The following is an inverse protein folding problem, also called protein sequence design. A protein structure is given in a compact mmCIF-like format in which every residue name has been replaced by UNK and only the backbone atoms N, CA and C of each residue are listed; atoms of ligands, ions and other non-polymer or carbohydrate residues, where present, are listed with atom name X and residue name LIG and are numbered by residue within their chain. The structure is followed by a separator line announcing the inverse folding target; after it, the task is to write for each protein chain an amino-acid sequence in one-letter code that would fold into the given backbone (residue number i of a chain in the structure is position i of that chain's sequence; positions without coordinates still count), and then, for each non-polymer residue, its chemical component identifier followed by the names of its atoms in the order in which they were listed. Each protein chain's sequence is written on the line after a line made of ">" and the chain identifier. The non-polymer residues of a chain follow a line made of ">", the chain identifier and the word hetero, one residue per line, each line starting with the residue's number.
data_IF_456469827026
#
_entry.id   IF_456469827026
#
_cell.length_a   1.000
_cell.length_b   1.000
_cell.length_c   1.000
_cell.angle_alpha   90.00
_cell.angle_beta   90.00
_cell.angle_gamma   90.00
#
_symmetry.space_group_name_H-M   'P 1'
#
loop_
_entity.id
_entity.type
_entity.pdbx_description
1 polymer ?
#
# COMPACT_ATOMS: atom_id res chain seq x y z
N UNK A 1 57.05 16.92 39.73
CA UNK A 1 55.87 17.67 39.42
C UNK A 1 55.33 18.54 39.83
N UNK A 2 55.59 19.73 38.98
CA UNK A 2 54.76 21.02 39.21
C UNK A 2 53.07 20.82 39.44
N UNK A 3 52.44 21.63 40.16
CA UNK A 3 51.53 21.48 40.72
C UNK A 3 50.41 21.98 39.27
N UNK A 4 51.04 22.67 38.32
CA UNK A 4 50.23 22.87 37.27
C UNK A 4 50.15 22.11 36.08
N UNK A 5 51.61 20.95 36.41
CA UNK A 5 51.35 19.69 35.49
C UNK A 5 50.45 19.11 35.91
N UNK A 6 50.38 18.35 36.68
CA UNK A 6 49.42 18.06 37.70
C UNK A 6 47.94 18.08 36.98
N UNK A 7 47.59 18.98 37.41
CA UNK A 7 46.59 20.08 36.35
C UNK A 7 46.01 19.01 35.42
N UNK A 8 46.60 19.64 34.72
CA UNK A 8 46.94 19.68 33.39
C UNK A 8 46.92 17.82 32.77
N UNK A 9 47.11 17.10 33.60
CA UNK A 9 47.35 15.56 33.28
C UNK A 9 46.17 15.49 33.67
N UNK A 10 45.27 15.73 34.99
CA UNK A 10 44.24 15.28 35.74
C UNK A 10 43.11 15.82 34.28
N UNK A 11 43.26 16.91 33.87
CA UNK A 11 41.93 17.43 32.71
C UNK A 11 42.17 16.21 31.58
N UNK A 12 43.29 15.65 31.03
CA UNK A 12 43.34 14.92 29.73
C UNK A 12 43.28 13.88 30.42
N UNK A 13 42.91 13.35 31.44
CA UNK A 13 42.29 11.79 31.90
C UNK A 13 40.81 12.02 31.85
N UNK A 14 40.57 13.23 32.47
CA UNK A 14 39.24 13.59 32.13
C UNK A 14 38.27 13.43 31.15
N UNK A 15 38.98 14.36 30.13
CA UNK A 15 38.64 14.47 28.54
C UNK A 15 38.63 12.69 27.58
N UNK A 16 39.93 11.96 27.65
CA UNK A 16 39.43 10.83 27.44
C UNK A 16 39.00 9.74 28.53
N UNK A 17 38.36 9.78 29.25
CA UNK A 17 37.39 9.43 30.35
C UNK A 17 35.90 9.89 29.60
N UNK A 18 35.98 10.78 29.57
CA UNK A 18 34.42 11.43 28.84
C UNK A 18 34.19 10.71 27.28
N UNK A 19 35.72 10.28 26.65
CA UNK A 19 35.47 10.58 25.33
C UNK A 19 35.29 8.80 25.23
N UNK A 20 35.57 7.90 25.97
CA UNK A 20 35.63 6.62 26.14
C UNK A 20 34.26 6.51 26.85
N UNK A 21 33.78 7.09 27.72
CA UNK A 21 32.24 6.68 27.92
C UNK A 21 31.20 7.30 26.91
N UNK A 22 31.32 8.14 26.29
CA UNK A 22 30.82 8.66 24.94
C UNK A 22 30.49 7.69 23.97
N UNK A 23 32.16 7.07 23.54
CA UNK A 23 32.30 6.23 22.44
C UNK A 23 31.17 4.80 22.67
N UNK A 24 32.19 3.71 24.54
CA UNK A 24 31.05 2.64 24.90
C UNK A 24 29.25 3.16 24.60
N UNK A 25 29.03 3.70 25.19
CA UNK A 25 27.56 4.49 25.30
C UNK A 25 26.90 4.82 23.83
N UNK A 26 27.72 4.82 22.80
CA UNK A 26 27.28 4.94 21.52
C UNK A 26 26.98 3.34 20.79
N UNK A 27 28.27 2.96 20.83
CA UNK A 27 28.35 1.42 20.85
C UNK A 27 27.29 0.49 21.41
N UNK A 28 26.78 1.22 22.61
CA UNK A 28 25.84 -0.01 23.42
C UNK A 28 24.00 0.84 22.46
N UNK A 29 24.08 1.59 22.36
CA UNK A 29 23.00 1.96 21.50
C UNK A 29 22.66 1.73 20.72
N UNK A 30 23.59 1.69 19.52
CA UNK A 30 23.47 0.82 17.99
C UNK A 30 23.62 -0.27 18.47
N UNK A 31 24.23 -1.45 19.08
CA UNK A 31 23.72 -2.80 19.81
C UNK A 31 22.23 -3.12 19.60
N UNK A 32 21.84 -2.16 21.19
CA UNK A 32 20.17 -2.10 20.90
C UNK A 32 19.27 -1.91 19.40
N UNK A 33 19.61 -0.79 19.11
CA UNK A 33 18.81 -0.18 17.73
C UNK A 33 19.55 -1.93 16.84
N UNK A 34 20.40 -2.10 16.45
CA UNK A 34 20.40 -3.53 15.36
C UNK A 34 19.40 -4.80 15.76
N UNK A 35 19.89 -4.82 17.27
CA UNK A 35 18.88 -6.23 17.86
C UNK A 35 17.22 -5.82 17.47
N UNK A 36 16.85 -4.34 17.73
CA UNK A 36 15.43 -4.40 17.29
C UNK A 36 14.89 -4.50 15.86
N UNK A 37 15.99 -3.62 15.11
CA UNK A 37 15.95 -3.87 13.60
C UNK A 37 15.69 -5.59 12.94
N UNK A 38 15.96 -6.39 13.60
CA UNK A 38 16.43 -7.71 13.14
C UNK A 38 15.13 -8.22 13.37
N UNK A 39 14.69 -7.77 14.91
CA UNK A 39 13.35 -8.49 15.47
C UNK A 39 12.33 -7.84 14.53
N UNK A 40 12.31 -6.40 13.97
CA UNK A 40 10.95 -6.11 13.35
C UNK A 40 11.32 -6.71 11.54
N UNK A 41 12.24 -7.07 11.34
CA UNK A 41 12.88 -7.62 9.73
C UNK A 41 12.17 -9.11 10.01
N UNK A 42 12.43 -9.62 11.11
CA UNK A 42 11.86 -11.00 11.15
C UNK A 42 10.64 -11.29 11.51
N UNK A 43 9.61 -10.17 12.04
CA UNK A 43 8.23 -9.72 12.14
C UNK A 43 7.60 -9.90 10.67
N UNK A 44 7.96 -8.88 9.81
CA UNK A 44 8.06 -8.11 8.81
C UNK A 44 8.26 -9.48 8.08
N UNK A 45 8.87 -10.26 8.02
CA UNK A 45 8.91 -11.32 6.98
C UNK A 45 7.75 -12.71 7.32
N UNK A 46 7.61 -12.80 8.27
CA UNK A 46 6.90 -13.83 8.87
C UNK A 46 4.77 -13.72 8.76
N UNK A 47 4.98 -11.81 8.96
CA UNK A 47 3.49 -11.31 8.42
C UNK A 47 3.61 -11.72 6.85
N UNK A 48 4.83 -11.67 6.09
CA UNK A 48 4.65 -11.42 4.58
C UNK A 48 4.37 -13.39 4.15
N UNK A 49 5.20 -14.10 4.72
CA UNK A 49 4.67 -15.20 4.77
C UNK A 49 2.93 -15.97 5.41
N UNK A 50 2.43 -15.31 6.33
CA UNK A 50 1.04 -15.38 6.36
C UNK A 50 0.33 -14.82 5.52
N UNK A 51 0.38 -13.70 5.04
CA UNK A 51 -0.60 -13.07 4.09
C UNK A 51 -0.67 -13.23 2.85
N UNK A 52 0.56 -14.32 2.52
CA UNK A 52 0.61 -14.35 1.18
C UNK A 52 0.99 -14.05 0.23
N UNK A 53 1.45 -12.03 0.25
CA UNK A 53 1.69 -10.92 -0.30
C UNK A 53 3.52 -11.44 -0.41
N UNK A 54 3.89 -11.74 -1.73
CA UNK A 54 5.46 -11.74 -2.09
C UNK A 54 6.21 -10.55 -1.61
N UNK A 55 7.71 -10.44 -1.16
CA UNK A 55 8.28 -9.32 -1.00
C UNK A 55 8.20 -7.71 -2.07
N UNK A 56 8.64 -6.75 -1.25
CA UNK A 56 8.32 -5.52 -2.22
C UNK A 56 9.42 -5.87 -3.24
N UNK A 57 8.73 -4.99 -4.53
CA UNK A 57 9.46 -5.14 -5.70
C UNK A 57 9.34 -6.79 -6.15
N UNK A 58 8.64 -7.86 -5.75
CA UNK A 58 8.95 -9.33 -6.55
C UNK A 58 7.53 -9.00 -7.51
N UNK A 59 7.11 -7.78 -8.03
CA UNK A 59 6.12 -7.96 -9.25
C UNK A 59 6.09 -6.35 -9.73
N UNK A 60 5.99 -5.79 -10.96
CA UNK A 60 5.21 -4.46 -10.66
C UNK A 60 4.42 -4.37 -11.79
N UNK A 61 3.07 -4.26 -11.67
CA UNK A 61 1.81 -4.46 -12.31
C UNK A 61 1.21 -3.41 -12.34
N UNK A 62 0.65 -2.75 -13.53
CA UNK A 62 -0.18 -1.93 -13.66
C UNK A 62 -1.69 -2.44 -14.30
N UNK A 63 -3.06 -2.05 -13.23
CA UNK A 63 -4.40 -2.05 -13.41
C UNK A 63 -5.34 -1.04 -13.69
N UNK A 64 -5.90 -0.84 -14.85
CA UNK A 64 -7.40 -0.20 -14.85
C UNK A 64 -8.68 -0.21 -13.24
N UNK A 65 -8.83 0.60 -12.88
CA UNK A 65 -9.93 0.73 -11.82
C UNK A 65 -11.03 1.53 -11.82
N UNK A 66 -12.03 1.44 -11.87
CA UNK A 66 -13.27 1.94 -11.64
C UNK A 66 -14.06 2.12 -10.55
N UNK A 67 -14.22 2.76 -9.45
CA UNK A 67 -15.41 2.13 -8.62
C UNK A 67 -16.46 3.47 -8.10
N UNK A 68 -18.33 2.67 -8.80
CA UNK A 68 -18.71 3.33 -8.94
C UNK A 68 -19.85 3.56 -7.60
N UNK A 69 -20.60 4.25 -6.64
CA UNK A 69 -21.26 4.00 -6.00
C UNK A 69 -22.40 5.00 -6.28
N UNK A 70 -23.74 4.07 -6.71
CA UNK A 70 -25.12 4.83 -6.89
C UNK A 70 -25.19 6.03 -7.96
N UNK A 71 -24.50 5.42 -9.36
CA UNK A 71 -24.39 5.74 -10.49
C UNK A 71 -22.80 7.16 -10.36
N UNK A 72 -22.30 7.38 -9.37
CA UNK A 72 -21.01 8.50 -9.15
C UNK A 72 -19.91 7.72 -8.83
N UNK A 73 -18.75 7.87 -10.05
CA UNK A 73 -17.54 7.33 -10.03
C UNK A 73 -16.62 7.79 -8.63
N UNK A 74 -16.18 7.33 -7.74
CA UNK A 74 -14.80 7.69 -6.87
C UNK A 74 -14.15 8.43 -7.39
N UNK A 75 -13.32 9.34 -7.07
CA UNK A 75 -12.27 10.03 -7.21
C UNK A 75 -10.79 9.54 -6.89
N UNK A 76 -10.38 8.92 -6.97
CA UNK A 76 -8.74 8.21 -6.24
C UNK A 76 -7.78 9.54 -6.64
N UNK A 77 -8.01 10.39 -7.69
CA UNK A 77 -6.87 11.32 -7.61
C UNK A 77 -6.64 12.51 -6.79
N UNK A 78 -7.32 12.24 -6.04
CA UNK A 78 -7.11 13.22 -4.60
C UNK A 78 -6.16 12.85 -3.55
N UNK A 79 -5.16 13.68 -3.15
CA UNK A 79 -3.93 13.36 -2.27
C UNK A 79 -4.09 12.05 -1.05
N UNK A 80 -5.25 12.85 -0.64
CA UNK A 80 -5.26 11.22 0.89
C UNK A 80 -5.41 10.09 0.27
N UNK A 81 -5.40 9.56 -1.09
CA UNK A 81 -5.74 8.15 -1.86
C UNK A 81 -4.16 8.10 -2.72
N UNK A 82 -3.34 9.20 -2.65
CA UNK A 82 -2.28 8.97 -3.38
C UNK A 82 -1.34 8.45 -2.48
N UNK A 83 -0.61 7.46 -3.06
CA UNK A 83 0.61 6.68 -2.23
C UNK A 83 0.57 6.18 -0.91
N UNK A 84 -1.01 5.75 -1.13
CA UNK A 84 -1.64 5.31 0.43
C UNK A 84 -0.71 3.83 0.89
N UNK A 85 -0.30 3.44 0.63
CA UNK A 85 0.75 2.21 0.77
C UNK A 85 2.06 1.98 -0.13
N UNK A 86 2.69 1.56 0.50
CA UNK A 86 4.29 1.06 -0.96
C UNK A 86 4.05 -0.20 -1.86
N UNK A 87 3.09 -1.17 -1.43
CA UNK A 87 3.20 -2.35 -2.21
C UNK A 87 2.30 -2.14 -3.00
N UNK A 88 0.98 -1.24 -2.89
CA UNK A 88 -0.23 -0.52 -3.83
C UNK A 88 -0.44 0.24 -3.66
N UNK A 89 -0.92 1.05 -4.74
CA UNK A 89 -1.52 2.56 -4.63
C UNK A 89 -1.40 3.31 -5.83
N UNK A 90 -2.24 4.40 -5.71
CA UNK A 90 -2.32 5.55 -6.92
C UNK A 90 -1.28 6.48 -6.82
N UNK A 91 -0.63 7.03 -8.07
CA UNK A 91 0.39 7.75 -8.03
C UNK A 91 0.24 8.80 -8.98
N UNK A 92 0.76 9.82 -8.88
CA UNK A 92 1.05 10.96 -10.66
C UNK A 92 -0.53 11.79 -10.12
N UNK A 93 -1.37 11.94 -9.04
CA UNK A 93 -2.65 12.66 -9.43
C UNK A 93 -3.50 11.59 -9.88
N UNK A 94 -3.24 10.36 -10.16
CA UNK A 94 -3.96 9.81 -11.32
C UNK A 94 -4.68 8.62 -10.21
N UNK A 95 -6.21 8.36 -10.42
CA UNK A 95 -6.93 7.75 -9.92
C UNK A 95 -7.44 6.27 -10.33
N UNK A 96 -7.00 6.13 -11.45
CA UNK A 96 -7.86 5.21 -12.52
C UNK A 96 -6.80 4.04 -12.97
N UNK A 97 -5.57 4.12 -12.51
CA UNK A 97 -4.15 3.25 -12.93
C UNK A 97 -3.85 3.19 -11.67
N UNK A 98 -3.72 1.59 -11.01
CA UNK A 98 -3.35 1.08 -9.98
C UNK A 98 -1.85 0.73 -10.04
N UNK A 99 -0.95 0.64 -9.26
CA UNK A 99 0.28 0.34 -8.66
C UNK A 99 0.73 -0.65 -8.22
N UNK A 100 1.08 -1.87 -8.36
CA UNK A 100 1.66 -3.06 -7.46
C UNK A 100 2.88 -3.17 -7.47
N UNK A 101 3.44 -3.46 -6.33
CA UNK A 101 5.00 -4.02 -6.39
C UNK A 101 5.18 -4.94 -5.60
N UNK A 102 4.18 -5.96 -5.35
CA UNK A 102 4.46 -7.30 -4.84
C UNK A 102 3.64 -8.19 -5.56
N UNK A 103 3.77 -9.53 -5.64
CA UNK A 103 3.21 -10.29 -5.93
C UNK A 103 1.92 -10.89 -5.01
N UNK A 104 0.65 -11.16 -5.87
CA UNK A 104 -0.01 -11.69 -4.54
C UNK A 104 -1.07 -10.36 -4.11
N UNK A 105 -1.20 -9.28 -4.45
CA UNK A 105 -1.73 -8.62 -4.19
C UNK A 105 -3.03 -8.41 -4.54
N UNK A 106 -4.22 -8.59 -3.89
CA UNK A 106 -5.72 -8.19 -4.44
C UNK A 106 -6.32 -6.90 -3.78
N UNK A 107 -7.68 -7.04 -4.44
CA UNK A 107 -8.55 -5.92 -4.18
C UNK A 107 -8.66 -5.59 -3.08
N UNK A 108 -8.94 -6.52 -1.42
CA UNK A 108 -9.02 -6.12 -0.40
C UNK A 108 -7.56 -5.56 0.03
N UNK A 109 -6.93 -5.58 -0.47
CA UNK A 109 -5.55 -5.00 -0.27
C UNK A 109 -5.58 -3.58 -0.42
N UNK A 110 -6.01 -3.41 -1.87
CA UNK A 110 -6.29 -1.82 -2.53
C UNK A 110 -7.08 -1.27 -1.53
N UNK A 111 -7.94 -1.87 -1.28
CA UNK A 111 -9.23 -0.96 -0.79
C UNK A 111 -8.90 -0.68 1.29
N UNK A 112 -7.97 -1.70 1.65
CA UNK A 112 -7.38 -1.48 3.04
C UNK A 112 -6.68 -0.47 3.00
N UNK A 113 -5.57 -0.31 1.90
CA UNK A 113 -4.57 0.60 1.86
C UNK A 113 -5.67 2.15 1.73
N UNK A 114 -6.79 2.31 1.57
CA UNK A 114 -6.86 3.47 1.37
C UNK A 114 -8.15 3.63 2.38
N UNK A 115 -8.26 3.10 3.50
CA UNK A 115 -9.03 3.00 4.78
C UNK A 115 -10.67 2.42 4.54
N UNK A 116 -10.31 1.56 3.66
CA UNK A 116 -11.97 1.39 3.54
C UNK A 116 -11.80 -0.59 3.47
N UNK A 117 -13.05 -0.89 3.70
CA UNK A 117 -13.22 -2.47 3.64
C UNK A 117 -14.09 -2.82 2.65
N UNK A 118 -13.62 -4.00 1.88
CA UNK A 118 -14.16 -4.48 0.74
C UNK A 118 -14.28 -5.86 0.58
N UNK A 119 -15.92 -6.52 0.63
CA UNK A 119 -15.87 -8.19 0.65
C UNK A 119 -17.26 -8.40 -0.52
N UNK A 120 -17.22 -9.47 -0.72
CA UNK A 120 -18.05 -10.12 -1.99
C UNK A 120 -19.54 -9.36 -1.38
N UNK A 121 -20.14 -8.58 -0.45
CA UNK A 121 -21.38 -8.43 -0.05
C UNK A 121 -21.38 -6.48 0.21
N UNK A 122 -20.18 -6.04 0.71
CA UNK A 122 -19.98 -4.93 1.26
C UNK A 122 -18.67 -4.33 0.85
N UNK A 123 -19.34 -2.68 0.51
CA UNK A 123 -18.05 -1.76 0.67
C UNK A 123 -18.08 -0.49 1.48
N UNK A 124 -17.39 -0.89 2.50
CA UNK A 124 -17.62 0.09 3.51
C UNK A 124 -16.33 1.36 3.12
N UNK A 125 -16.95 2.59 2.66
CA UNK A 125 -15.97 3.61 2.06
C UNK A 125 -16.47 4.89 2.68
N UNK A 126 -15.37 5.65 3.44
CA UNK A 126 -16.04 6.91 3.75
C UNK A 126 -16.84 7.26 5.29
N UNK A 127 -16.89 6.01 5.47
CA UNK A 127 -17.70 5.74 7.27
C UNK A 127 -19.20 5.21 6.92
N UNK A 128 -19.16 4.93 5.20
CA UNK A 128 -20.71 4.34 4.78
C UNK A 128 -20.51 2.98 4.71
N UNK A 129 -20.95 2.09 4.64
CA UNK A 129 -21.53 1.21 3.96
C UNK A 129 -22.65 0.85 3.40
N UNK A 130 -22.00 0.25 1.80
CA UNK A 130 -22.59 -0.24 0.99
C UNK A 130 -22.70 -1.76 0.88
N UNK A 131 -23.53 -2.16 0.93
CA UNK A 131 -23.94 -3.54 1.69
C UNK A 131 -25.25 -3.62 0.52
N UNK A 132 -25.57 -4.86 -0.09
CA UNK A 132 -26.21 -5.51 -1.04
C UNK A 132 -27.11 -5.82 -0.25
N UNK A 133 -28.15 -5.28 -0.94
CA UNK A 133 -30.15 -5.53 -0.09
C UNK A 133 -30.72 -5.08 -0.90
N UNK A 134 -32.42 -5.32 -0.72
CA UNK A 134 -33.31 -4.69 -1.31
C UNK A 134 -32.92 -4.33 -3.02
N UNK A 135 -33.02 -3.14 -3.81
CA UNK A 135 -32.71 -2.83 -5.04
C UNK A 135 -31.03 -2.73 -5.40
N UNK A 136 -30.29 -2.10 -4.35
CA UNK A 136 -28.51 -2.35 -4.40
C UNK A 136 -28.22 -3.85 -4.58
N UNK A 137 -27.15 -3.59 -5.17
CA UNK A 137 -26.12 -4.83 -5.62
C UNK A 137 -24.70 -4.20 -5.57
N UNK A 138 -24.22 -5.13 -4.53
CA UNK A 138 -22.58 -4.88 -4.80
C UNK A 138 -22.21 -5.63 -5.81
N UNK A 139 -21.16 -4.83 -6.95
CA UNK A 139 -20.79 -5.80 -8.19
C UNK A 139 -19.83 -5.48 -8.90
N UNK A 140 -18.90 -6.64 -8.94
CA UNK A 140 -17.14 -6.57 -9.31
C UNK A 140 -16.90 -7.59 -10.35
N UNK A 141 -16.22 -6.60 -11.43
CA UNK A 141 -15.80 -7.43 -12.88
C UNK A 141 -14.59 -7.18 -12.94
N UNK A 142 -14.15 -8.13 -13.89
CA UNK A 142 -12.67 -7.95 -14.32
C UNK A 142 -12.60 -8.07 -16.08
N UNK A 143 -12.18 -7.65 -16.61
CA UNK A 143 -11.39 -7.49 -18.14
C UNK A 143 -13.30 -7.61 -18.88
N UNK A 144 -14.23 -7.40 -18.65
CA UNK A 144 -15.43 -6.98 -19.21
C UNK A 144 -16.63 -7.83 -18.29
N UNK A 145 -15.70 -8.92 -17.41
CA UNK A 145 -16.80 -10.30 -17.13
C UNK A 145 -17.16 -9.67 -15.07
N UNK A 146 -18.09 -10.49 -14.83
CA UNK A 146 -18.55 -10.85 -13.58
C UNK A 146 -17.31 -11.52 -12.78
N UNK A 147 -17.10 -11.51 -11.99
CA UNK A 147 -15.91 -11.72 -11.09
C UNK A 147 -16.69 -12.02 -9.83
N UNK A 148 -16.58 -13.28 -9.04
CA UNK A 148 -16.96 -13.45 -7.69
C UNK A 148 -15.71 -13.53 -6.93
N UNK A 149 -14.18 -13.46 -6.85
CA UNK A 149 -13.61 -13.44 -5.83
C UNK A 149 -13.47 -12.37 -5.39
N UNK A 150 -13.93 -11.00 -5.43
CA UNK A 150 -14.12 -9.42 -4.92
C UNK A 150 -12.72 -9.49 -4.21
N UNK A 151 -12.58 -8.86 -2.58
CA UNK A 151 -11.24 -8.66 -2.37
C UNK A 151 -10.39 -9.47 -2.28
N UNK A 152 -10.70 -11.31 -2.89
CA UNK A 152 -9.43 -11.99 -2.76
C UNK A 152 -9.36 -12.12 -4.30
N UNK A 153 -9.72 -10.96 -5.20
CA UNK A 153 -8.78 -11.15 -6.67
C UNK A 153 -7.43 -10.64 -6.86
N UNK A 154 -6.50 -11.60 -6.94
CA UNK A 154 -5.14 -11.08 -7.18
C UNK A 154 -5.42 -10.25 -8.63
N UNK A 155 -4.73 -9.06 -8.04
CA UNK A 155 -4.92 -8.11 -9.50
C UNK A 155 -3.51 -8.34 -10.10
N UNK A 156 -3.93 -8.54 -12.17
CA UNK A 156 -3.07 -9.01 -12.67
C UNK A 156 -2.76 -7.61 -13.70
N UNK A 157 -1.15 -7.63 -14.09
CA UNK A 157 -1.00 -6.34 -15.48
C UNK A 157 -1.62 -6.87 -16.31
N UNK A 158 -2.11 -5.11 -16.20
CA UNK A 158 -2.94 -4.71 -17.69
C UNK A 158 -4.43 -5.26 -17.48
N UNK A 159 -5.19 -5.83 -16.22
CA UNK A 159 -6.52 -6.10 -15.97
C UNK A 159 -7.53 -4.26 -16.20
N UNK A 160 -8.28 -5.12 -16.57
CA UNK A 160 -9.28 -3.86 -16.45
C UNK A 160 -10.59 -4.11 -15.18
N UNK A 161 -10.63 -3.36 -14.33
CA UNK A 161 -11.49 -3.75 -12.98
C UNK A 161 -12.54 -2.40 -12.32
N UNK A 162 -13.77 -3.15 -12.63
CA UNK A 162 -15.28 -2.01 -12.26
C UNK A 162 -15.57 -2.67 -11.07
N UNK A 163 -15.81 -1.87 -10.13
CA UNK A 163 -16.15 -2.33 -8.85
C UNK A 163 -17.62 -1.34 -9.10
N UNK A 164 -18.90 -1.65 -8.74
CA UNK A 164 -20.06 -0.86 -9.01
C UNK A 164 -21.00 -1.14 -7.33
N UNK A 165 -22.01 -0.25 -7.44
CA UNK A 165 -22.58 -0.88 -6.01
C UNK A 165 -23.83 0.40 -6.25
N UNK A 166 -25.06 -0.29 -6.62
CA UNK A 166 -26.47 0.29 -6.82
C UNK A 166 -27.26 -0.19 -7.33
N UNK A 167 -28.54 0.30 -7.92
CA UNK A 167 -29.46 -0.04 -8.47
C UNK A 167 -29.46 -0.15 -9.88
N UNK A 168 -28.14 0.12 -10.42
CA UNK A 168 -27.82 -0.03 -12.20
C UNK A 168 -28.42 -0.97 -12.89
N UNK A 169 -29.07 -0.73 -14.09
CA UNK A 169 -29.55 -1.76 -15.05
C UNK A 169 -28.19 -2.09 -15.63
N UNK A 170 -28.65 -2.86 -16.97
CA UNK A 170 -27.50 -3.82 -17.74
C UNK A 170 -26.75 -2.79 -18.89
N UNK A 171 -27.53 -2.09 -18.67
CA UNK A 171 -26.95 -1.05 -20.07
C UNK A 171 -25.90 0.43 -19.09
N UNK A 172 -26.75 0.62 -18.15
CA UNK A 172 -25.63 1.65 -17.01
C UNK A 172 -24.54 0.81 -16.85
N UNK A 173 -24.48 -0.49 -16.58
CA UNK A 173 -22.90 -1.57 -15.91
C UNK A 173 -22.45 -1.40 -17.29
N UNK A 174 -22.92 -1.49 -18.43
CA UNK A 174 -22.40 -1.61 -19.53
C UNK A 174 -21.60 0.07 -20.03
N UNK A 175 -22.05 1.18 -19.83
CA UNK A 175 -21.40 2.12 -19.44
C UNK A 175 -20.51 2.16 -18.49
N UNK A 176 -20.62 1.85 -17.74
CA UNK A 176 -19.60 1.94 -16.37
C UNK A 176 -18.56 1.10 -16.84
N UNK A 177 -19.15 -0.09 -17.53
CA UNK A 177 -17.23 -1.21 -18.10
C UNK A 177 -16.74 -0.28 -18.80
N UNK A 178 -17.38 0.55 -20.00
CA UNK A 178 -17.13 1.14 -20.89
C UNK A 178 -16.07 2.36 -20.97
N UNK A 179 -16.25 2.90 -19.46
CA UNK A 179 -15.55 4.22 -19.16
C UNK A 179 -14.01 3.88 -18.24
N UNK A 180 -13.94 2.76 -17.83
CA UNK A 180 -12.25 1.99 -17.61
C UNK A 180 -11.10 2.34 -18.61
N UNK A 181 -10.71 3.04 -17.60
CA UNK A 181 -9.66 3.39 -18.67
C UNK A 181 -8.18 2.41 -19.45
N UNK A 182 -7.72 2.76 -20.04
CA UNK A 182 -6.47 2.70 -20.32
C UNK A 182 -5.17 2.58 -20.23
N UNK A 183 -4.57 3.31 -19.10
CA UNK A 183 -3.72 3.80 -18.92
C UNK A 183 -2.59 3.10 -18.05
N UNK A 184 -2.74 1.88 -17.63
CA UNK A 184 -2.17 0.66 -17.30
C UNK A 184 -1.45 0.44 -18.36
N UNK A 185 -2.09 0.05 -19.59
CA UNK A 185 -0.81 -0.08 -20.92
C UNK A 185 0.27 0.80 -21.47
N UNK A 186 -0.09 2.05 -20.50
CA UNK A 186 1.10 3.49 -20.62
C UNK A 186 1.96 3.24 -19.99
N UNK A 187 2.02 2.80 -18.54
CA UNK A 187 2.76 2.56 -17.23
C UNK A 187 3.50 1.29 -18.10
N UNK A 188 2.69 0.16 -18.13
CA UNK A 188 3.67 -1.08 -18.31
C UNK A 188 4.76 -1.19 -19.86
N UNK A 189 4.11 0.13 -21.06
CA UNK A 189 4.90 -0.03 -22.06
C UNK A 189 6.20 0.74 -21.50
N UNK A 190 6.33 1.92 -20.79
CA UNK A 190 7.76 2.40 -19.99
C UNK A 190 8.54 1.52 -19.04
N UNK A 191 8.05 0.55 -18.63
CA UNK A 191 9.00 -0.38 -17.87
C UNK A 191 9.50 -1.31 -18.43
N UNK A 192 10.10 -0.98 -19.77
CA UNK A 192 11.68 -1.58 -20.47
C UNK A 192 12.38 -0.59 -21.28
N UNK A 193 11.96 0.64 -20.72
CA UNK A 193 12.76 1.42 -21.42
C UNK A 193 13.98 1.85 -20.71
#
# INVERSE_FOLDING_TARGET
>A
MNKKDMVFYALIAVLLFLFLWQWLSKGALLGQLNLQLNEIQKDNKDLMLLSDVGPLRSAHNHADVKVYINGKAIDFSQSKYQLAARFIHFEEGIGEAIHTHATSLTMGHLFKSLGADFDNNCLAFEKTDYCSGGNAKLRFYVNGKPNNEFDNYVIKDLDKILVSYGGEDEAEIQKQLNSVTNLAAKYSANKYS
#
